data_IF_680626679550
#
_entry.id   IF_680626679550
#
_cell.length_a   1.000
_cell.length_b   1.000
_cell.length_c   1.000
_cell.angle_alpha   90.00
_cell.angle_beta   90.00
_cell.angle_gamma   90.00
#
_symmetry.space_group_name_H-M   'P 1'
#
loop_
_entity.id
_entity.type
_entity.pdbx_description
1 polymer ?
#
# COMPACT_ATOMS: atom_id res chain seq x y z
N UNK A 1 -23.96 13.58 4.96
CA UNK A 1 -24.37 13.88 6.67
C UNK A 1 -24.58 11.88 6.75
N UNK A 2 -23.48 11.35 7.15
CA UNK A 2 -23.02 10.10 7.65
C UNK A 2 -23.35 10.11 9.24
N UNK A 3 -24.21 9.92 9.65
CA UNK A 3 -24.21 9.94 11.23
C UNK A 3 -23.32 8.67 11.33
N UNK A 4 -22.43 8.98 12.22
CA UNK A 4 -21.70 8.37 12.82
C UNK A 4 -22.27 7.16 13.95
N UNK A 5 -22.31 5.62 13.38
CA UNK A 5 -22.79 4.53 14.69
C UNK A 5 -22.48 4.99 15.91
N UNK A 6 -23.03 5.62 16.51
CA UNK A 6 -22.57 5.34 18.53
C UNK A 6 -22.79 4.13 18.49
N UNK A 7 -21.14 3.85 19.08
CA UNK A 7 -20.95 2.72 20.19
C UNK A 7 -21.85 1.85 21.01
N UNK A 8 -23.35 1.45 20.38
CA UNK A 8 -23.66 1.02 21.82
C UNK A 8 -22.83 -0.11 21.94
N UNK A 9 -22.46 -0.06 23.09
CA UNK A 9 -21.69 -0.94 24.21
C UNK A 9 -22.72 -2.18 24.37
N UNK A 10 -22.28 -3.59 23.49
CA UNK A 10 -23.45 -4.61 23.41
C UNK A 10 -23.84 -5.42 24.54
N UNK A 11 -24.71 -5.85 24.88
CA UNK A 11 -25.31 -6.05 26.43
C UNK A 11 -24.55 -6.94 27.36
N UNK A 12 -23.60 -7.75 26.83
CA UNK A 12 -22.37 -8.57 27.43
C UNK A 12 -21.70 -7.41 27.89
N UNK A 13 -21.18 -6.56 27.25
CA UNK A 13 -20.09 -5.22 27.76
C UNK A 13 -20.94 -4.89 29.14
N UNK A 14 -22.00 -4.49 28.84
CA UNK A 14 -23.17 -3.81 29.99
C UNK A 14 -23.14 -4.76 31.09
N UNK A 15 -23.29 -6.06 31.13
CA UNK A 15 -23.48 -7.03 32.31
C UNK A 15 -22.15 -7.35 32.79
N UNK A 16 -20.80 -7.21 32.21
CA UNK A 16 -19.88 -7.88 32.91
C UNK A 16 -18.60 -6.41 33.00
N UNK A 17 -19.00 -5.01 33.02
CA UNK A 17 -18.80 -4.03 33.56
C UNK A 17 -18.93 -4.03 34.88
N UNK A 18 -20.12 -4.00 35.93
CA UNK A 18 -20.17 -3.83 37.04
C UNK A 18 -19.18 -5.12 37.79
N UNK A 19 -19.16 -6.36 37.21
CA UNK A 19 -18.54 -6.88 38.43
C UNK A 19 -16.37 -7.06 37.84
N UNK A 20 -16.58 -6.05 36.57
CA UNK A 20 -14.79 -6.07 36.93
C UNK A 20 -14.41 -4.55 37.55
N UNK A 21 -15.54 -3.82 37.86
CA UNK A 21 -14.98 -2.73 38.66
C UNK A 21 -15.31 -2.88 40.24
N UNK A 22 -16.11 -3.84 40.80
CA UNK A 22 -16.48 -4.35 41.76
C UNK A 22 -15.40 -4.89 42.32
N UNK A 23 -14.38 -5.75 41.70
CA UNK A 23 -13.04 -6.36 41.47
C UNK A 23 -12.38 -5.45 41.97
N UNK A 24 -12.10 -4.63 40.91
CA UNK A 24 -10.95 -3.62 40.67
C UNK A 24 -11.15 -2.45 42.27
N UNK A 25 -12.46 -2.43 42.66
CA UNK A 25 -12.54 -1.56 43.82
C UNK A 25 -12.29 -2.39 45.34
N UNK A 26 -12.78 -3.68 45.10
CA UNK A 26 -12.86 -4.79 46.68
C UNK A 26 -11.41 -5.12 46.84
N UNK A 27 -10.64 -5.69 45.56
CA UNK A 27 -9.26 -5.78 45.54
C UNK A 27 -8.09 -4.96 46.59
N UNK A 28 -7.98 -4.06 46.52
CA UNK A 28 -7.10 -2.89 47.31
C UNK A 28 -7.63 -2.57 48.41
N UNK A 29 -8.97 -2.70 48.98
CA UNK A 29 -9.56 -2.91 50.40
C UNK A 29 -9.34 -4.09 50.90
N UNK A 30 -9.55 -5.19 50.45
CA UNK A 30 -8.87 -6.51 51.27
C UNK A 30 -7.28 -6.90 51.26
N UNK A 31 -6.59 -5.95 50.48
CA UNK A 31 -5.10 -5.90 50.80
C UNK A 31 -4.80 -4.97 52.15
N UNK A 32 -6.10 -3.99 52.18
CA UNK A 32 -5.48 -3.32 53.15
C UNK A 32 -5.79 -4.10 54.63
N UNK A 33 -7.06 -4.85 54.43
CA UNK A 33 -7.53 -5.11 55.87
C UNK A 33 -6.40 -5.96 55.90
N UNK A 34 -6.11 -7.16 55.14
CA UNK A 34 -5.07 -7.58 55.32
C UNK A 34 -3.77 -7.31 56.18
N UNK A 35 -3.55 -6.08 55.90
CA UNK A 35 -2.42 -5.49 56.52
C UNK A 35 -2.44 -5.12 57.93
N UNK A 36 -3.80 -4.43 57.97
CA UNK A 36 -4.02 -3.80 59.15
C UNK A 36 -4.37 -5.44 60.34
N UNK A 37 -4.84 -6.48 59.80
CA UNK A 37 -4.83 -7.85 60.48
C UNK A 37 -3.36 -8.26 60.80
N UNK A 38 -2.37 -7.63 60.43
CA UNK A 38 -0.99 -7.77 60.45
C UNK A 38 -0.53 -9.08 59.67
N UNK A 39 -0.94 -9.26 58.24
CA UNK A 39 -0.29 -10.41 57.38
C UNK A 39 0.43 -10.09 56.31
N UNK A 40 1.68 -10.67 56.48
CA UNK A 40 3.04 -10.49 55.47
C UNK A 40 2.35 -10.28 54.16
N UNK A 41 2.27 -9.03 53.92
CA UNK A 41 1.69 -8.95 52.31
C UNK A 41 2.88 -9.10 50.79
N UNK A 42 4.21 -9.53 51.50
CA UNK A 42 5.35 -10.24 50.30
C UNK A 42 4.98 -10.97 49.86
N UNK A 43 3.80 -12.25 50.13
CA UNK A 43 3.86 -13.08 48.97
C UNK A 43 2.75 -12.54 47.80
N UNK A 44 1.66 -12.22 48.56
CA UNK A 44 0.65 -11.01 47.41
C UNK A 44 1.57 -10.03 46.92
N UNK A 45 2.60 -9.03 46.81
CA UNK A 45 3.60 -8.27 45.93
C UNK A 45 4.26 -9.02 44.83
N UNK A 46 4.50 -10.48 45.42
CA UNK A 46 5.55 -11.13 44.53
C UNK A 46 4.46 -11.75 43.01
N UNK A 47 3.61 -12.20 43.95
CA UNK A 47 2.38 -12.95 42.89
C UNK A 47 1.69 -12.00 42.22
N UNK A 48 1.65 -10.86 42.72
CA UNK A 48 1.36 -9.59 42.02
C UNK A 48 2.03 -8.84 41.01
N UNK A 49 3.42 -8.53 41.51
CA UNK A 49 4.29 -8.55 40.08
C UNK A 49 4.18 -9.93 39.03
N UNK A 50 3.37 -11.20 38.93
CA UNK A 50 4.24 -12.21 38.21
C UNK A 50 2.61 -12.23 37.53
N UNK A 51 1.72 -11.87 37.70
CA UNK A 51 0.53 -11.57 37.21
C UNK A 51 0.90 -10.26 36.31
N UNK A 52 0.91 -8.87 37.05
CA UNK A 52 1.16 -7.53 36.22
C UNK A 52 1.99 -8.11 34.91
N UNK A 53 3.61 -8.71 35.05
CA UNK A 53 3.98 -9.27 33.82
C UNK A 53 3.41 -9.60 33.13
N UNK A 54 2.90 -11.13 33.42
CA UNK A 54 2.04 -12.09 32.66
C UNK A 54 1.20 -11.10 31.61
N UNK A 55 0.21 -10.27 32.25
CA UNK A 55 -0.37 -9.56 31.85
C UNK A 55 -0.07 -8.22 30.96
N UNK A 56 1.10 -7.78 31.35
CA UNK A 56 1.89 -6.88 30.53
C UNK A 56 2.03 -7.61 29.00
N UNK A 57 3.03 -8.72 28.93
CA UNK A 57 2.82 -9.76 28.11
C UNK A 57 2.19 -9.84 27.04
N UNK A 58 0.99 -10.51 27.91
CA UNK A 58 -0.18 -10.33 26.64
C UNK A 58 -0.75 -8.67 26.27
N UNK A 59 -0.94 -7.73 26.88
CA UNK A 59 -1.32 -6.70 26.12
C UNK A 59 -0.09 -5.99 25.07
N UNK A 60 1.01 -6.55 25.63
CA UNK A 60 2.01 -6.25 24.53
C UNK A 60 1.34 -5.59 22.99
N UNK A 61 1.29 -6.40 22.11
CA UNK A 61 0.33 -6.09 20.72
C UNK A 61 -0.41 -5.16 20.81
N UNK A 62 -1.08 -5.01 21.81
CA UNK A 62 -2.26 -3.94 21.78
C UNK A 62 -1.70 -2.55 22.25
N UNK A 63 -0.46 -2.71 23.31
CA UNK A 63 -0.47 -1.23 23.30
C UNK A 63 0.54 -0.59 22.45
N UNK A 64 1.44 -1.61 21.80
CA UNK A 64 1.68 -1.46 20.76
C UNK A 64 1.33 -0.65 19.25
N UNK A 65 0.38 -1.60 18.67
CA UNK A 65 -0.74 -0.63 18.30
C UNK A 65 -1.59 0.49 18.60
N UNK A 66 -1.65 0.75 19.88
CA UNK A 66 -2.15 1.67 19.84
C UNK A 66 -1.12 3.36 19.96
N UNK A 67 -0.02 2.95 20.34
CA UNK A 67 1.24 3.76 20.57
C UNK A 67 1.43 4.13 18.45
N UNK A 68 1.53 3.33 17.83
CA UNK A 68 1.61 3.23 16.53
C UNK A 68 0.67 4.24 15.90
N UNK A 69 -0.67 3.82 16.46
CA UNK A 69 -1.75 4.49 15.88
C UNK A 69 -1.44 5.65 16.40
N UNK A 70 -1.50 6.39 17.12
CA UNK A 70 -1.00 7.83 18.33
C UNK A 70 0.21 8.26 17.15
N UNK A 71 1.40 7.84 17.18
CA UNK A 71 2.66 8.40 15.92
C UNK A 71 1.99 8.95 14.80
N UNK A 72 0.99 7.50 13.79
CA UNK A 72 0.73 8.15 12.61
C UNK A 72 0.17 8.71 12.75
N UNK A 73 -0.47 9.20 13.31
CA UNK A 73 -1.86 10.14 13.86
C UNK A 73 -0.90 11.64 13.56
N UNK A 74 -0.16 11.78 14.36
CA UNK A 74 0.65 12.49 14.88
C UNK A 74 1.85 13.38 13.32
N UNK A 75 2.80 12.06 13.00
CA UNK A 75 3.76 12.22 12.40
C UNK A 75 2.94 12.30 10.98
N UNK A 76 1.91 11.92 10.70
CA UNK A 76 1.32 11.32 9.44
C UNK A 76 2.10 10.88 8.01
N UNK A 77 3.11 9.64 8.29
CA UNK A 77 3.50 8.96 7.01
C UNK A 77 3.02 8.63 6.16
N UNK A 78 1.63 9.07 6.18
CA UNK A 78 0.40 8.55 5.50
C UNK A 78 -0.76 8.96 5.99
N UNK A 79 -1.31 9.23 4.94
CA UNK A 79 -3.23 9.81 5.16
C UNK A 79 -4.31 9.08 4.39
N UNK A 80 -5.20 9.13 5.16
CA UNK A 80 -6.55 8.74 4.51
C UNK A 80 -6.34 9.02 2.96
N UNK A 81 -6.78 8.46 2.05
CA UNK A 81 -6.73 9.08 0.29
C UNK A 81 -5.68 8.37 -0.15
N UNK A 82 -4.23 8.40 0.25
CA UNK A 82 -2.56 8.06 0.16
C UNK A 82 -2.99 6.25 -0.90
N UNK A 83 -2.45 5.90 -1.55
CA UNK A 83 -1.92 4.50 -2.17
C UNK A 83 -0.64 4.33 -1.79
N UNK A 84 -0.96 3.42 -1.10
CA UNK A 84 -0.04 2.42 0.11
C UNK A 84 -0.02 1.13 -0.56
N UNK A 85 1.32 0.41 -0.47
CA UNK A 85 1.61 -0.93 -0.58
C UNK A 85 2.24 -1.40 0.87
N UNK A 86 1.17 -2.64 1.47
CA UNK A 86 1.59 -3.67 2.53
C UNK A 86 1.72 -4.85 1.84
N UNK A 87 2.36 -5.59 2.21
CA UNK A 87 2.88 -7.26 2.09
C UNK A 87 2.49 -7.62 0.67
N UNK A 88 3.01 -6.29 -0.39
CA UNK A 88 2.72 -6.72 -1.70
C UNK A 88 1.69 -6.39 -2.07
N UNK A 89 0.34 -5.60 -1.23
CA UNK A 89 -0.38 -5.03 -1.91
C UNK A 89 -1.03 -3.55 -1.78
N UNK A 90 -0.72 -3.93 -2.89
CA UNK A 90 -1.40 -1.97 -3.21
C UNK A 90 -2.79 -1.26 -2.93
N UNK A 91 -3.14 -0.78 -2.04
CA UNK A 91 -4.48 0.00 -2.11
C UNK A 91 -5.08 1.50 -1.43
N UNK A 92 -5.90 1.70 -1.27
CA UNK A 92 -5.80 3.17 -1.09
C UNK A 92 -6.03 2.84 0.56
N UNK A 93 -5.68 3.72 1.27
CA UNK A 93 -5.92 3.87 2.91
C UNK A 93 -7.65 4.82 3.07
N UNK A 94 -8.39 3.72 3.87
CA UNK A 94 -9.98 4.44 3.96
C UNK A 94 -9.97 4.71 4.96
N UNK A 95 -9.21 4.48 6.31
CA UNK A 95 -9.44 4.99 7.61
C UNK A 95 -7.91 4.59 8.25
N UNK A 96 -7.77 5.70 9.57
CA UNK A 96 -6.61 5.43 10.27
C UNK A 96 -7.44 5.03 11.83
N UNK A 97 -7.77 4.07 12.18
CA UNK A 97 -7.97 3.63 13.63
C UNK A 97 -6.92 3.98 14.74
N UNK A 98 -6.95 3.70 16.05
CA UNK A 98 -6.42 3.68 17.17
C UNK A 98 -5.55 2.59 17.24
N UNK A 99 -5.99 1.31 16.53
CA UNK A 99 -4.99 -0.34 16.73
C UNK A 99 -4.83 -0.45 15.23
N UNK A 100 -5.55 -0.01 14.49
CA UNK A 100 -5.43 -0.90 12.65
C UNK A 100 -6.05 0.65 12.11
N UNK A 101 -4.88 0.49 10.58
CA UNK A 101 -5.12 1.17 9.57
C UNK A 101 -6.15 0.40 8.45
N UNK A 102 -7.58 0.39 7.61
CA UNK A 102 -8.44 -0.04 6.95
C UNK A 102 -7.26 0.26 5.30
N UNK A 103 -7.00 -0.44 4.36
CA UNK A 103 -6.73 0.02 3.61
C UNK A 103 -7.73 -1.07 2.27
N UNK A 104 -8.11 -0.59 1.16
CA UNK A 104 -8.86 -0.77 0.58
C UNK A 104 -8.29 -1.33 -0.71
N UNK A 105 -7.40 -2.60 -1.53
CA UNK A 105 -7.02 -3.01 -2.53
C UNK A 105 -7.36 -2.43 -3.57
N UNK A 106 -6.85 -2.61 -5.14
CA UNK A 106 -7.52 -2.97 -6.15
C UNK A 106 -8.84 -3.71 -6.42
N UNK A 107 -8.37 -4.97 -5.95
CA UNK A 107 -9.15 -5.76 -6.17
C UNK A 107 -10.53 -5.72 -5.10
N UNK A 108 -10.63 -4.86 -4.41
CA UNK A 108 -12.07 -4.51 -3.68
C UNK A 108 -12.11 -4.86 -2.39
N UNK A 109 -10.70 -5.66 -1.59
CA UNK A 109 -10.45 -6.15 -0.66
C UNK A 109 -10.53 -5.22 -0.17
N UNK A 110 -11.13 -5.34 1.38
CA UNK A 110 -10.42 -4.44 2.71
C UNK A 110 -9.95 -4.92 3.31
N UNK A 111 -8.53 -4.49 4.04
CA UNK A 111 -6.97 -5.02 4.46
C UNK A 111 -7.57 -4.77 6.05
N UNK A 112 -7.34 -4.95 7.53
CA UNK A 112 -7.63 -4.48 8.06
C UNK A 112 -5.93 -4.75 8.97
N UNK A 113 -5.20 -3.71 8.61
CA UNK A 113 -3.43 -3.59 9.25
C UNK A 113 -3.11 -2.95 10.38
N UNK A 114 -2.66 -4.15 11.19
CA UNK A 114 -2.40 -3.60 12.44
C UNK A 114 -1.55 -2.46 12.62
N UNK A 115 -1.45 -1.23 13.49
CA UNK A 115 -0.73 0.39 13.44
C UNK A 115 0.69 -0.71 13.28
N UNK A 116 1.21 -0.99 14.30
CA UNK A 116 2.70 -1.39 14.38
C UNK A 116 3.42 -2.32 13.15
N UNK A 117 2.47 -2.76 12.42
CA UNK A 117 2.99 -3.07 11.21
C UNK A 117 3.79 -2.17 10.15
N UNK A 118 2.70 -0.79 10.39
CA UNK A 118 2.95 0.62 9.24
C UNK A 118 4.43 0.86 9.54
N UNK A 119 5.13 0.81 11.04
CA UNK A 119 5.68 1.33 11.69
C UNK A 119 7.19 0.57 12.15
N UNK A 120 6.82 -1.25 11.94
CA UNK A 120 8.06 -2.09 12.11
C UNK A 120 8.63 -2.53 10.41
N UNK A 121 7.59 -2.47 9.84
CA UNK A 121 7.64 -2.75 8.03
C UNK A 121 8.23 -1.90 7.26
N UNK A 122 8.79 -1.46 6.06
CA UNK A 122 8.83 -1.49 5.20
C UNK A 122 7.20 -1.04 4.36
N UNK A 123 7.21 0.00 4.27
CA UNK A 123 5.68 0.82 3.69
C UNK A 123 5.89 1.51 2.18
N UNK A 124 5.66 1.10 1.42
CA UNK A 124 5.76 2.25 0.63
C UNK A 124 4.49 3.33 0.22
N UNK A 125 4.84 4.44 0.13
CA UNK A 125 3.47 5.37 0.04
C UNK A 125 4.00 5.87 -1.74
N UNK A 126 2.89 5.58 -2.66
CA UNK A 126 3.00 5.91 -3.48
C UNK A 126 2.42 7.36 -3.75
N UNK A 127 1.99 8.03 -3.28
CA UNK A 127 0.91 9.51 -3.59
C UNK A 127 1.48 10.69 -2.09
N UNK A 128 2.09 10.52 -1.05
CA UNK A 128 2.73 10.90 -0.38
C UNK A 128 2.96 12.19 -1.11
N UNK A 129 4.29 12.55 -1.20
CA UNK A 129 5.18 13.66 -2.41
C UNK A 129 4.40 14.18 -3.48
N UNK A 130 3.98 13.30 -4.32
CA UNK A 130 3.02 13.56 -5.89
C UNK A 130 2.23 12.76 -6.18
N UNK A 131 1.19 12.98 -6.34
CA UNK A 131 0.03 12.22 -6.67
C UNK A 131 0.30 11.77 -8.10
N UNK A 132 1.19 11.56 -9.22
CA UNK A 132 1.87 10.81 -9.74
C UNK A 132 2.70 9.50 -9.98
N UNK A 133 2.22 8.87 -10.66
CA UNK A 133 2.79 7.25 -10.80
C UNK A 133 3.30 7.33 -12.41
N UNK A 134 4.51 6.58 -11.95
CA UNK A 134 5.30 6.13 -13.51
C UNK A 134 4.47 5.25 -14.04
N UNK A 135 4.23 5.44 -15.04
CA UNK A 135 3.72 4.45 -16.24
C UNK A 135 4.72 3.95 -16.96
N UNK A 136 4.92 2.25 -17.56
CA UNK A 136 5.34 1.80 -17.91
C UNK A 136 5.10 0.97 -19.26
N UNK A 137 5.22 1.00 -21.00
CA UNK A 137 5.22 0.44 -21.76
C UNK A 137 6.27 -0.16 -22.16
N UNK A 138 5.91 -1.44 -22.50
CA UNK A 138 7.34 -2.44 -23.32
C UNK A 138 6.65 -2.92 -24.48
N UNK A 139 7.58 -2.14 -25.76
CA UNK A 139 7.31 -2.58 -27.11
C UNK A 139 8.30 -3.31 -27.65
N UNK A 140 8.54 -4.05 -28.74
CA UNK A 140 8.78 -4.67 -29.50
C UNK A 140 8.73 -4.30 -31.01
N UNK A 141 9.77 -3.38 -31.59
CA UNK A 141 10.18 -3.52 -33.02
C UNK A 141 10.81 -4.03 -33.99
N UNK A 142 10.50 -4.87 -35.18
CA UNK A 142 11.27 -5.52 -35.99
C UNK A 142 13.33 -5.08 -36.50
N UNK A 143 13.59 -6.05 -36.38
CA UNK A 143 15.27 -5.54 -36.67
C UNK A 143 15.85 -4.47 -37.85
N UNK A 144 14.42 -4.75 -38.45
CA UNK A 144 14.56 -3.46 -39.78
C UNK A 144 13.97 -2.13 -39.75
N UNK A 145 13.73 -1.95 -38.87
CA UNK A 145 12.73 -1.00 -37.88
C UNK A 145 13.24 0.32 -37.78
N UNK A 146 13.57 1.44 -38.64
CA UNK A 146 14.48 2.88 -37.61
C UNK A 146 14.04 2.88 -36.57
N UNK A 147 15.45 2.35 -35.69
CA UNK A 147 15.24 2.59 -33.90
C UNK A 147 15.01 4.04 -33.55
N UNK A 148 15.64 5.47 -34.66
CA UNK A 148 14.87 7.04 -34.15
C UNK A 148 13.43 7.01 -34.81
N UNK A 149 13.44 6.85 -35.58
CA UNK A 149 11.68 7.32 -35.93
C UNK A 149 10.35 6.06 -34.87
N UNK A 150 11.21 4.95 -34.36
CA UNK A 150 10.63 3.74 -32.99
C UNK A 150 10.55 4.85 -31.96
N UNK A 151 11.71 5.60 -31.70
CA UNK A 151 11.45 6.00 -30.60
C UNK A 151 10.78 7.72 -30.40
N UNK A 152 11.11 8.63 -31.33
CA UNK A 152 10.12 9.42 -31.55
C UNK A 152 8.57 9.08 -31.65
N UNK A 153 8.06 8.52 -32.60
CA UNK A 153 6.89 7.57 -32.46
C UNK A 153 6.81 7.34 -31.15
N UNK A 154 7.10 6.47 -29.87
CA UNK A 154 6.41 6.43 -28.59
C UNK A 154 6.49 7.14 -27.92
N UNK A 155 7.43 8.37 -27.90
CA UNK A 155 7.28 9.70 -27.12
C UNK A 155 6.32 10.44 -27.62
N UNK A 156 5.36 10.85 -28.68
CA UNK A 156 4.96 11.19 -29.57
C UNK A 156 3.09 10.45 -29.14
N UNK A 157 2.93 9.55 -29.24
CA UNK A 157 2.10 8.87 -29.06
C UNK A 157 1.56 9.12 -27.38
N UNK A 158 2.97 9.03 -26.29
CA UNK A 158 2.31 9.20 -24.96
C UNK A 158 2.05 10.21 -24.74
N UNK A 159 2.89 11.88 -25.46
CA UNK A 159 2.42 12.75 -25.32
C UNK A 159 1.39 13.42 -25.52
N UNK A 160 1.08 12.71 -26.66
CA UNK A 160 -0.81 12.92 -26.84
C UNK A 160 -2.16 12.58 -26.38
N UNK A 161 -1.25 11.74 -25.15
CA UNK A 161 -2.60 11.07 -24.12
C UNK A 161 -2.99 12.37 -23.29
N UNK A 162 -3.81 12.68 -22.56
CA UNK A 162 -4.54 13.57 -22.13
C UNK A 162 -4.20 13.49 -20.64
N UNK A 163 -3.86 11.60 -20.10
CA UNK A 163 -3.75 12.07 -19.09
C UNK A 163 -2.26 11.58 -18.42
N UNK A 164 -1.76 11.69 -19.69
CA UNK A 164 -0.13 11.68 -19.61
C UNK A 164 0.38 13.43 -19.05
N UNK A 165 1.10 13.40 -18.31
CA UNK A 165 1.57 14.62 -17.88
C UNK A 165 3.21 14.95 -18.70
N UNK A 166 2.90 16.08 -18.94
CA UNK A 166 4.21 17.04 -19.93
C UNK A 166 4.99 17.94 -19.33
N UNK A 167 5.07 17.96 -17.95
CA UNK A 167 6.01 19.28 -17.38
C UNK A 167 7.19 18.29 -17.50
N UNK A 168 8.07 19.58 -17.16
CA UNK A 168 9.28 19.44 -17.25
C UNK A 168 9.83 18.14 -16.41
N UNK A 169 10.87 17.03 -16.44
CA UNK A 169 11.16 16.14 -15.28
C UNK A 169 10.04 15.41 -15.64
N UNK A 170 8.89 15.36 -16.40
CA UNK A 170 7.50 14.50 -16.12
C UNK A 170 7.58 14.15 -17.59
N UNK A 171 7.54 14.64 -18.65
CA UNK A 171 7.56 14.34 -19.99
C UNK A 171 8.03 12.82 -20.15
N UNK A 172 7.19 12.91 -20.99
CA UNK A 172 7.51 11.22 -21.69
C UNK A 172 9.00 10.41 -22.14
N UNK A 173 9.46 9.57 -22.04
CA UNK A 173 10.67 9.31 -22.44
C UNK A 173 10.75 7.60 -22.74
N UNK A 174 11.80 7.38 -23.57
CA UNK A 174 11.95 6.38 -24.05
C UNK A 174 13.43 5.27 -24.08
N UNK A 175 13.63 4.42 -23.67
CA UNK A 175 15.11 3.99 -23.57
C UNK A 175 14.78 2.70 -24.86
N UNK A 176 15.63 2.80 -25.72
CA UNK A 176 16.30 1.57 -26.48
C UNK A 176 17.02 0.42 -25.54
N UNK A 177 15.82 -0.47 -25.02
CA UNK A 177 16.54 -1.52 -23.93
C UNK A 177 17.43 -2.41 -23.97
N UNK A 178 16.86 -3.36 -25.56
CA UNK A 178 17.88 -4.22 -25.68
C UNK A 178 17.73 -4.59 -27.02
N UNK A 179 18.66 -5.45 -27.67
CA UNK A 179 18.61 -6.32 -28.88
C UNK A 179 17.53 -7.71 -28.29
N UNK A 180 16.81 -7.80 -28.74
CA UNK A 180 15.54 -8.88 -28.05
C UNK A 180 15.81 -10.37 -28.77
N UNK A 181 15.71 -11.27 -28.79
CA UNK A 181 15.28 -12.56 -29.82
C UNK A 181 14.74 -12.49 -30.80
N UNK A 182 14.06 -12.07 -31.55
CA UNK A 182 13.28 -11.44 -32.26
C UNK A 182 13.17 -9.76 -32.81
N UNK A 183 13.67 -9.11 -32.30
CA UNK A 183 13.73 -7.49 -32.83
C UNK A 183 14.00 -7.01 -31.32
N UNK A 184 13.87 -5.62 -31.55
CA UNK A 184 14.15 -4.11 -30.78
C UNK A 184 13.36 -3.98 -29.47
N UNK A 185 13.92 -4.06 -28.29
CA UNK A 185 12.97 -3.58 -27.32
C UNK A 185 13.05 -2.32 -26.85
N UNK A 186 12.14 -1.79 -26.88
CA UNK A 186 11.80 -0.11 -25.94
C UNK A 186 11.28 -0.02 -25.15
N UNK A 187 11.43 0.52 -23.80
CA UNK A 187 10.61 0.67 -22.57
C UNK A 187 10.12 2.20 -22.87
N UNK A 188 9.06 2.45 -23.21
CA UNK A 188 8.62 3.50 -23.23
C UNK A 188 7.67 4.13 -21.92
N UNK A 189 8.35 4.85 -20.78
CA UNK A 189 8.02 5.84 -19.74
C UNK A 189 7.21 7.12 -19.62
N UNK A 190 5.99 6.89 -18.77
CA UNK A 190 5.67 8.29 -18.26
C UNK A 190 4.23 8.22 -17.07
N UNK A 191 4.51 9.89 -17.02
CA UNK A 191 4.05 9.86 -15.74
C UNK A 191 1.95 10.04 -15.93
N UNK A 192 1.91 9.91 -14.95
CA UNK A 192 0.06 9.75 -14.72
C UNK A 192 -0.17 10.94 -13.79
N UNK A 193 -1.61 11.24 -13.94
CA UNK A 193 -1.72 12.30 -12.34
C UNK A 193 -2.68 11.09 -11.99
N UNK A 194 -3.00 10.15 -11.08
CA UNK A 194 -3.43 9.11 -10.28
C UNK A 194 -5.15 9.75 -9.75
N UNK A 195 -5.28 11.19 -9.87
CA UNK A 195 -6.84 12.24 -9.14
C UNK A 195 -7.33 11.85 -10.29
N UNK A 196 -6.44 11.67 -11.44
CA UNK A 196 -7.51 11.62 -12.88
C UNK A 196 -7.74 10.60 -13.66
N UNK A 197 -6.83 9.61 -13.75
CA UNK A 197 -6.81 8.52 -14.29
C UNK A 197 -5.97 7.24 -13.51
N UNK A 198 -6.14 6.23 -14.09
CA UNK A 198 -5.72 4.77 -13.62
C UNK A 198 -4.25 4.70 -14.45
N UNK A 199 -2.81 4.37 -13.92
CA UNK A 199 -1.66 4.08 -14.69
C UNK A 199 -2.21 2.95 -15.40
N UNK A 200 -2.70 1.95 -15.40
CA UNK A 200 -3.05 0.64 -15.59
C UNK A 200 -4.05 0.87 -17.01
N UNK A 201 -4.91 1.95 -16.91
CA UNK A 201 -6.26 2.19 -17.86
C UNK A 201 -5.03 2.73 -19.10
N UNK A 202 -4.22 4.12 -18.59
CA UNK A 202 -3.42 4.99 -19.58
C UNK A 202 -2.76 3.92 -20.00
N UNK A 203 -2.10 3.00 -19.68
CA UNK A 203 -1.09 2.00 -20.19
C UNK A 203 -1.20 1.18 -21.23
N UNK A 204 -2.79 1.25 -21.12
CA UNK A 204 -3.47 0.48 -22.04
C UNK A 204 -4.07 0.92 -23.37
N UNK A 205 -4.19 2.31 -23.34
CA UNK A 205 -4.36 3.35 -24.39
C UNK A 205 -3.52 3.98 -25.38
N UNK A 206 -2.13 3.84 -24.12
CA UNK A 206 -1.25 4.28 -24.73
C UNK A 206 -0.68 2.86 -25.97
N UNK A 207 -1.00 1.66 -25.11
CA UNK A 207 -0.54 0.29 -25.97
C UNK A 207 -1.47 0.36 -27.37
N UNK A 208 -2.67 0.45 -27.47
CA UNK A 208 -3.67 0.83 -28.76
C UNK A 208 -3.01 1.84 -29.43
N UNK A 209 -2.97 2.82 -28.65
CA UNK A 209 -2.42 4.34 -29.69
C UNK A 209 -1.08 3.76 -30.31
N UNK A 210 0.02 3.35 -30.16
CA UNK A 210 1.50 2.96 -30.55
C UNK A 210 1.13 1.90 -31.55
N UNK A 211 -0.04 1.16 -31.18
CA UNK A 211 0.00 -0.16 -32.07
C UNK A 211 -0.58 0.39 -33.72
N UNK A 212 -1.71 1.61 -33.47
CA UNK A 212 -1.97 2.09 -33.95
C UNK A 212 -0.68 3.60 -35.31
N UNK A 213 -0.27 3.81 -34.24
CA UNK A 213 0.50 4.86 -35.00
C UNK A 213 2.08 4.11 -35.70
N UNK A 214 2.02 2.49 -35.28
CA UNK A 214 3.02 1.98 -35.51
C UNK A 214 2.56 1.50 -37.40
N UNK A 215 1.22 0.71 -37.17
CA UNK A 215 0.58 0.42 -38.27
C UNK A 215 1.03 2.27 -39.62
N UNK A 216 0.57 2.84 -39.12
CA UNK A 216 0.60 4.53 -40.00
C UNK A 216 2.10 4.45 -40.25
N UNK A 217 3.01 4.22 -39.56
CA UNK A 217 4.31 4.42 -39.94
C UNK A 217 4.90 3.46 -40.42
N UNK A 218 4.06 2.27 -40.84
CA UNK A 218 5.25 0.61 -41.41
C UNK A 218 6.25 0.26 -40.55
N UNK A 219 6.12 0.73 -39.45
CA UNK A 219 6.88 0.22 -38.34
C UNK A 219 6.58 -1.49 -38.08
N UNK A 220 7.32 -2.42 -38.45
CA UNK A 220 6.57 -3.67 -38.42
C UNK A 220 6.95 -4.23 -36.59
N UNK A 221 6.06 -4.54 -36.41
CA UNK A 221 6.02 -5.93 -34.70
C UNK A 221 6.49 -6.93 -35.56
N UNK A 222 7.88 -7.41 -34.60
CA UNK A 222 8.59 -8.67 -34.75
C UNK A 222 7.40 -9.91 -34.63
N UNK A 223 7.73 -10.88 -35.75
CA UNK A 223 7.20 -12.44 -35.37
C UNK A 223 8.47 -12.82 -35.24
N UNK A 224 8.03 -14.49 -34.35
CA UNK A 224 9.10 -14.96 -33.83
C UNK A 224 9.77 -15.24 -35.29
N UNK A 225 11.18 -15.44 -35.07
CA UNK A 225 11.99 -15.89 -36.19
C UNK A 225 12.64 -17.06 -36.16
N UNK A 226 12.70 -18.10 -36.77
CA UNK A 226 13.33 -19.21 -36.91
C UNK A 226 13.79 -19.51 -38.33
N UNK A 227 15.43 -19.92 -37.97
CA UNK A 227 16.50 -20.33 -39.23
C UNK A 227 16.16 -21.65 -39.48
N UNK A 228 15.97 -21.94 -40.34
CA UNK A 228 15.55 -23.57 -40.37
C UNK A 228 16.82 -24.00 -41.60
N UNK A 229 18.30 -24.68 -41.23
CA UNK A 229 18.90 -25.64 -42.04
C UNK A 229 18.50 -26.73 -42.21
N UNK A 230 18.13 -26.75 -43.57
CA UNK A 230 17.81 -27.80 -44.09
C UNK A 230 19.12 -28.76 -44.39
N UNK A 231 18.89 -29.71 -43.97
CA UNK A 231 20.35 -30.70 -44.46
C UNK A 231 20.66 -31.15 -46.47
N UNK A 232 21.84 -30.83 -46.56
CA UNK A 232 22.36 -30.81 -47.65
C UNK A 232 21.88 -32.74 -48.57
#
# INVERSE_FOLDING_TARGET
RRIAPRMAASRQTRELAPRWIFLGVWAPFLLAALRVLGVPLTAFNFLGGAIALGFGFGAQNLCSNLISGAIILVARPYKVGDIVEVDGQAGTVLSIGLRATEVLTYDGVNLLVPNSNFLSNVIVNRTNFDRSLRGLVTVAAAYGADSRLVDETLRAVAAAHPAVIQTPGKAPWTIFDDFGDNGLKFKLFFWVDTTRASVAATASDVRHAVLAAFREKNIAIPYPQLVVHAPK
#
